data_IF_723396202875
#
_entry.id   IF_723396202875
#
_cell.length_a   1.000
_cell.length_b   1.000
_cell.length_c   1.000
_cell.angle_alpha   90.00
_cell.angle_beta   90.00
_cell.angle_gamma   90.00
#
_symmetry.space_group_name_H-M   'P 1'
#
loop_
_entity.id
_entity.type
_entity.pdbx_description
1 polymer ?
#
# COMPACT_ATOMS: atom_id res chain seq x y z
N UNK A 1 1.29 35.90 -8.22
CA UNK A 1 -0.16 36.06 -7.80
C UNK A 1 -1.28 35.69 -7.50
N UNK A 2 -2.06 34.65 -8.26
CA UNK A 2 -3.89 34.72 -8.58
C UNK A 2 -4.12 33.43 -8.16
N UNK A 3 -4.54 33.44 -6.82
CA UNK A 3 -5.49 32.03 -6.22
C UNK A 3 -6.58 31.50 -7.65
N UNK A 4 -6.47 30.34 -7.84
CA UNK A 4 -7.15 29.56 -8.24
C UNK A 4 -8.64 29.64 -7.41
N UNK A 5 -9.77 29.96 -7.72
CA UNK A 5 -10.96 29.79 -6.72
C UNK A 5 -11.59 28.63 -7.15
N UNK A 6 -11.67 28.03 -6.22
CA UNK A 6 -12.37 26.23 -6.62
C UNK A 6 -13.51 26.22 -6.57
N UNK A 7 -14.46 26.27 -7.84
CA UNK A 7 -15.69 25.90 -8.09
C UNK A 7 -15.76 24.47 -8.87
N UNK A 8 -16.44 23.58 -8.15
CA UNK A 8 -17.25 22.31 -8.98
C UNK A 8 -17.58 21.53 -7.10
N UNK A 9 -18.73 22.22 -6.76
CA UNK A 9 -19.94 21.47 -6.49
C UNK A 9 -21.05 21.64 -6.85
N UNK A 10 -21.71 20.89 -7.89
CA UNK A 10 -23.20 20.52 -7.94
C UNK A 10 -23.94 21.69 -8.82
N UNK A 11 -23.84 21.68 -10.10
CA UNK A 11 -25.15 21.76 -10.95
C UNK A 11 -26.22 20.45 -11.21
N UNK A 12 -26.75 20.23 -10.27
CA UNK A 12 -27.74 19.47 -11.06
C UNK A 12 -28.93 20.14 -11.66
N UNK A 13 -28.70 19.19 -12.12
CA UNK A 13 -30.02 19.56 -13.69
C UNK A 13 -30.98 20.28 -13.70
N UNK A 14 -31.73 21.05 -14.12
CA UNK A 14 -32.99 21.79 -14.29
C UNK A 14 -34.12 20.88 -15.32
N UNK A 15 -34.77 20.66 -13.69
CA UNK A 15 -36.10 20.09 -14.12
C UNK A 15 -37.37 20.61 -13.68
N UNK A 16 -38.32 21.03 -14.36
CA UNK A 16 -39.11 22.31 -14.43
C UNK A 16 -40.20 21.12 -12.92
N UNK A 17 -41.13 21.72 -12.21
CA UNK A 17 -41.94 21.38 -10.97
C UNK A 17 -41.71 22.02 -9.81
N UNK A 18 -42.86 23.25 -9.69
CA UNK A 18 -42.89 24.00 -8.40
C UNK A 18 -43.48 22.86 -7.50
N UNK A 19 -42.92 22.98 -6.31
CA UNK A 19 -42.90 22.29 -4.88
C UNK A 19 -42.07 23.01 -3.47
N UNK A 20 -42.16 23.97 -2.65
CA UNK A 20 -41.98 24.22 -1.37
C UNK A 20 -41.39 23.38 -1.02
N UNK A 21 -40.19 23.24 -0.58
CA UNK A 21 -39.26 22.52 0.63
C UNK A 21 -38.27 23.14 1.37
N UNK A 22 -38.25 23.96 2.93
CA UNK A 22 -37.53 24.64 3.56
C UNK A 22 -36.16 24.47 2.98
N UNK A 23 -34.96 24.81 2.72
CA UNK A 23 -33.59 25.00 2.81
C UNK A 23 -33.10 25.02 4.28
N UNK A 24 -32.25 23.61 4.95
CA UNK A 24 -31.78 23.90 5.71
C UNK A 24 -30.04 23.50 5.35
N UNK A 25 -29.60 23.77 4.66
CA UNK A 25 -28.85 24.90 5.90
C UNK A 25 -27.31 24.37 6.78
N UNK A 26 -26.09 24.59 6.11
CA UNK A 26 -24.53 23.94 6.63
C UNK A 26 -24.68 22.55 5.64
N UNK A 27 -23.96 23.04 4.15
CA UNK A 27 -23.39 21.70 3.85
C UNK A 27 -21.73 22.39 4.70
N UNK A 28 -20.78 21.54 5.63
CA UNK A 28 -19.48 21.65 6.05
C UNK A 28 -18.41 22.29 4.57
N UNK A 29 -17.73 24.03 4.74
CA UNK A 29 -16.88 24.07 3.59
C UNK A 29 -16.08 22.68 3.15
N UNK A 30 -15.94 22.62 1.49
CA UNK A 30 -15.28 21.53 1.34
C UNK A 30 -13.39 21.58 1.93
N UNK A 31 -13.08 20.62 2.13
CA UNK A 31 -11.77 20.91 3.42
C UNK A 31 -10.72 20.66 2.23
N UNK A 32 -9.67 21.22 1.96
CA UNK A 32 -8.60 22.11 1.25
C UNK A 32 -7.73 20.71 1.13
N UNK A 33 -6.85 20.32 0.78
CA UNK A 33 -6.24 18.81 0.35
C UNK A 33 -5.46 18.50 1.58
N UNK A 34 -4.43 19.88 2.35
CA UNK A 34 -4.00 20.02 3.47
C UNK A 34 -4.70 19.37 4.51
N UNK A 35 -6.14 20.08 4.64
CA UNK A 35 -6.91 20.07 5.67
C UNK A 35 -7.66 18.41 5.63
N UNK A 36 -7.43 17.69 4.61
CA UNK A 36 -7.89 16.57 4.38
C UNK A 36 -6.88 15.40 5.06
N UNK A 37 -5.60 15.56 4.53
CA UNK A 37 -4.05 14.56 5.08
C UNK A 37 -4.50 14.81 6.87
N UNK A 38 -4.51 16.13 7.16
CA UNK A 38 -4.62 16.66 8.65
C UNK A 38 -5.54 15.81 9.15
N UNK A 39 -6.75 16.33 8.96
CA UNK A 39 -8.19 14.88 9.28
C UNK A 39 -7.77 13.63 9.11
N UNK A 40 -7.19 12.82 8.42
CA UNK A 40 -7.20 11.65 8.06
C UNK A 40 -5.95 11.35 8.63
N UNK A 41 -4.77 11.69 9.31
CA UNK A 41 -3.46 11.66 10.30
C UNK A 41 -4.16 11.75 11.97
N UNK A 42 -4.74 12.97 12.35
CA UNK A 42 -5.72 12.57 12.93
C UNK A 42 -6.36 11.41 13.70
N UNK A 43 -7.09 10.99 12.76
CA UNK A 43 -8.10 9.70 12.70
C UNK A 43 -7.45 8.47 12.91
N UNK A 44 -5.89 8.68 12.24
CA UNK A 44 -4.68 7.52 12.39
C UNK A 44 -4.34 7.20 13.65
N UNK A 45 -3.81 8.42 13.94
CA UNK A 45 -3.61 8.93 15.39
C UNK A 45 -4.31 8.29 16.69
N UNK A 46 -5.18 8.71 16.26
CA UNK A 46 -6.34 8.60 16.78
C UNK A 46 -6.63 6.83 17.53
N UNK A 47 -6.60 6.45 16.01
CA UNK A 47 -7.06 4.80 15.76
C UNK A 47 -5.80 4.03 16.74
N UNK A 48 -4.52 4.42 16.29
CA UNK A 48 -3.37 3.67 16.73
C UNK A 48 -3.20 4.02 18.23
N UNK A 49 -3.32 4.96 18.60
CA UNK A 49 -3.12 5.50 20.05
C UNK A 49 -4.24 4.66 21.14
N UNK A 50 -5.39 3.73 20.87
CA UNK A 50 -6.18 3.61 20.89
C UNK A 50 -6.53 1.81 20.62
N UNK A 51 -5.21 1.04 19.60
CA UNK A 51 -5.74 0.37 19.51
C UNK A 51 -5.69 -1.33 20.04
N UNK A 52 -5.10 -1.11 21.54
CA UNK A 52 -4.97 -2.47 22.65
C UNK A 52 -6.38 -2.26 23.96
N UNK A 53 -7.02 -1.35 23.80
CA UNK A 53 -7.75 -1.47 24.36
C UNK A 53 -9.45 -2.18 24.14
N UNK A 54 -8.79 -3.90 23.75
CA UNK A 54 -9.87 -4.75 23.90
C UNK A 54 -10.48 -5.06 25.23
N UNK A 55 -11.39 -4.81 25.75
CA UNK A 55 -12.45 -5.23 26.51
C UNK A 55 -13.68 -4.16 26.79
N UNK A 56 -14.76 -4.47 26.26
CA UNK A 56 -15.90 -4.16 25.89
C UNK A 56 -16.81 -2.60 26.20
N UNK A 57 -16.23 -1.81 26.15
CA UNK A 57 -16.87 -0.92 26.91
C UNK A 57 -17.37 0.47 25.79
N UNK A 58 -17.93 1.52 25.94
CA UNK A 58 -18.52 2.93 24.88
C UNK A 58 -16.95 3.45 24.54
N UNK A 59 -16.10 2.55 24.54
CA UNK A 59 -14.48 3.11 23.87
C UNK A 59 -14.64 2.87 22.37
N UNK A 60 -15.11 1.43 22.25
CA UNK A 60 -15.10 0.67 21.24
C UNK A 60 -16.12 0.71 20.78
N UNK A 61 -17.27 1.66 20.88
CA UNK A 61 -18.06 2.78 19.41
C UNK A 61 -17.30 3.77 19.14
N UNK A 62 -16.63 4.72 19.87
CA UNK A 62 -15.83 5.42 19.74
C UNK A 62 -15.14 5.06 18.70
N UNK A 63 -14.38 3.98 19.20
CA UNK A 63 -13.07 3.38 18.01
C UNK A 63 -13.74 2.87 16.51
N UNK A 64 -15.05 2.71 16.77
CA UNK A 64 -15.67 2.41 15.32
C UNK A 64 -16.56 3.10 14.62
N UNK A 65 -16.44 4.26 15.31
CA UNK A 65 -17.20 5.93 14.76
C UNK A 65 -15.72 6.74 13.83
N UNK A 66 -14.63 6.47 14.86
CA UNK A 66 -13.43 7.20 14.42
C UNK A 66 -12.75 6.07 13.23
N UNK A 67 -12.94 4.87 13.34
CA UNK A 67 -12.47 4.63 11.41
C UNK A 67 -13.74 4.42 10.64
N UNK A 68 -15.09 4.59 10.51
CA UNK A 68 -15.82 5.09 9.53
C UNK A 68 -15.19 5.99 9.24
N UNK A 69 -15.28 7.24 9.93
CA UNK A 69 -14.68 8.81 9.95
C UNK A 69 -13.32 8.44 9.04
N UNK A 70 -12.24 7.79 9.33
CA UNK A 70 -10.96 7.23 8.62
C UNK A 70 -11.50 6.98 7.16
N UNK A 71 -12.52 5.75 7.08
CA UNK A 71 -12.64 5.39 6.17
C UNK A 71 -13.20 6.58 5.09
N UNK A 72 -14.10 7.36 5.34
CA UNK A 72 -14.79 8.75 4.45
C UNK A 72 -13.24 9.57 4.23
N UNK A 73 -12.28 9.94 5.01
CA UNK A 73 -11.05 10.54 4.52
C UNK A 73 -10.61 10.21 4.00
N UNK A 74 -10.13 8.86 4.07
CA UNK A 74 -9.54 8.21 2.59
C UNK A 74 -10.46 8.32 1.34
N UNK A 75 -11.56 7.89 1.85
CA UNK A 75 -12.65 8.50 -0.04
C UNK A 75 -12.11 9.47 -0.12
N UNK A 76 -12.31 10.52 0.79
CA UNK A 76 -12.00 12.13 -0.11
C UNK A 76 -10.34 12.16 -0.58
N UNK A 77 -9.62 11.71 -0.11
CA UNK A 77 -8.01 11.53 -0.69
C UNK A 77 -8.24 10.62 -1.94
N UNK A 78 -8.83 9.78 -2.12
CA UNK A 78 -9.47 9.38 -3.25
C UNK A 78 -9.60 10.26 -4.34
N UNK A 79 -11.06 10.32 -3.60
CA UNK A 79 -11.42 11.42 -4.98
C UNK A 79 -10.46 12.63 -5.54
N UNK A 80 -9.26 13.45 -4.54
CA UNK A 80 -8.62 14.00 -4.93
C UNK A 80 -7.73 13.69 -6.13
N UNK A 81 -7.24 12.46 -6.11
CA UNK A 81 -6.36 11.73 -6.49
C UNK A 81 -6.52 12.04 -8.03
N UNK A 82 -8.21 10.47 -7.98
CA UNK A 82 -8.63 9.84 -9.18
C UNK A 82 -9.85 10.53 -9.70
N UNK A 83 -10.22 11.60 -8.94
CA UNK A 83 -11.25 12.22 -9.44
C UNK A 83 -12.68 11.52 -9.20
N UNK A 84 -13.91 12.26 -9.27
CA UNK A 84 -15.16 11.90 -9.19
C UNK A 84 -15.88 10.86 -10.26
N UNK A 85 -15.12 10.36 -11.16
CA UNK A 85 -15.67 10.10 -12.44
C UNK A 85 -15.89 10.68 -13.47
N UNK A 86 -16.45 11.73 -13.31
CA UNK A 86 -17.11 12.96 -14.38
C UNK A 86 -15.95 14.30 -14.99
N UNK A 87 -14.85 14.20 -13.91
CA UNK A 87 -13.68 15.29 -14.18
C UNK A 87 -12.54 14.81 -13.89
N UNK A 88 -11.50 15.22 -15.01
CA UNK A 88 -10.24 14.58 -14.42
C UNK A 88 -9.34 15.49 -13.25
N UNK A 89 -8.77 14.49 -12.38
CA UNK A 89 -8.18 14.82 -11.18
C UNK A 89 -7.20 16.49 -11.21
N UNK A 90 -7.77 17.26 -10.28
CA UNK A 90 -6.61 18.91 -10.30
C UNK A 90 -5.57 18.60 -10.00
N UNK A 91 -4.52 18.32 -11.07
CA UNK A 91 -3.27 18.14 -10.76
C UNK A 91 -2.34 18.73 -9.60
N UNK A 92 -2.64 20.36 -9.54
CA UNK A 92 -2.28 21.22 -8.40
C UNK A 92 -2.94 20.62 -6.83
N UNK A 93 -4.08 20.26 -7.09
CA UNK A 93 -4.68 19.49 -5.66
C UNK A 93 -3.90 18.15 -5.05
N UNK A 94 -3.53 17.04 -6.27
CA UNK A 94 -3.10 16.32 -6.03
C UNK A 94 -1.32 16.38 -5.65
N UNK A 95 -0.93 17.65 -6.10
CA UNK A 95 0.79 18.04 -5.66
C UNK A 95 0.66 18.63 -4.28
N UNK A 96 -0.34 19.43 -3.68
CA UNK A 96 -0.98 19.45 -2.74
C UNK A 96 -1.18 18.90 -1.75
N UNK A 97 -1.87 17.83 -1.88
CA UNK A 97 -2.12 16.44 -1.06
C UNK A 97 -0.45 15.70 -0.64
N UNK A 98 -0.29 15.39 -1.77
CA UNK A 98 1.33 14.75 -1.73
C UNK A 98 2.36 15.32 -1.13
N UNK A 99 2.32 16.82 -0.73
CA UNK A 99 3.83 17.58 -0.40
C UNK A 99 3.15 17.31 1.22
N UNK A 100 1.94 17.32 1.41
CA UNK A 100 1.45 17.49 2.59
C UNK A 100 1.78 16.34 3.52
N UNK A 101 1.25 15.19 2.55
CA UNK A 101 1.51 13.72 3.29
C UNK A 101 2.72 13.25 3.74
N UNK A 102 3.64 13.96 2.30
CA UNK A 102 5.24 13.61 2.66
C UNK A 102 5.77 14.48 3.62
N UNK A 103 4.95 15.51 4.55
CA UNK A 103 5.79 16.63 5.51
C UNK A 103 6.46 16.27 6.13
N UNK A 104 7.75 16.41 6.49
CA UNK A 104 8.86 15.58 7.33
C UNK A 104 8.34 15.66 8.78
N UNK A 105 7.49 16.33 9.17
CA UNK A 105 7.29 16.53 10.62
C UNK A 105 5.94 15.93 11.35
N UNK A 106 5.13 15.04 10.58
CA UNK A 106 3.64 14.66 10.53
C UNK A 106 3.40 13.32 11.02
N UNK A 107 4.59 12.28 10.47
CA UNK A 107 4.72 10.77 10.77
C UNK A 107 3.63 9.96 10.08
N UNK A 108 2.78 10.72 9.00
CA UNK A 108 1.43 9.95 8.71
C UNK A 108 1.60 9.00 8.29
N UNK A 109 2.73 9.16 7.05
CA UNK A 109 2.91 7.79 6.21
C UNK A 109 3.47 6.74 7.38
N UNK A 110 4.17 6.75 8.79
CA UNK A 110 4.46 6.01 9.14
C UNK A 110 3.54 4.99 9.77
N UNK A 111 2.60 6.31 10.29
CA UNK A 111 1.48 5.86 11.24
C UNK A 111 0.51 5.13 9.99
N UNK A 112 0.36 5.20 9.16
CA UNK A 112 -0.38 4.39 7.79
C UNK A 112 0.03 3.02 7.60
N UNK A 113 1.19 2.91 7.62
CA UNK A 113 2.07 1.46 7.10
C UNK A 113 1.58 0.95 9.02
N UNK A 114 1.42 1.04 9.81
CA UNK A 114 0.97 0.81 11.68
C UNK A 114 -0.65 0.08 11.18
N UNK A 115 -1.37 1.59 10.56
CA UNK A 115 -2.56 1.38 10.42
C UNK A 115 -2.91 0.17 9.61
N UNK A 116 -2.81 0.41 8.66
CA UNK A 116 -3.19 -0.88 7.61
C UNK A 116 -2.71 -2.27 8.54
N UNK A 117 -1.72 -2.63 8.80
CA UNK A 117 -1.82 -3.90 9.92
C UNK A 117 -2.77 -4.16 10.72
N UNK A 118 -3.12 -3.08 11.60
CA UNK A 118 -4.19 -2.58 12.20
C UNK A 118 -5.24 -3.28 12.05
N UNK A 119 -6.16 -2.93 10.54
CA UNK A 119 -7.21 -2.66 10.38
C UNK A 119 -7.08 -3.97 9.92
N UNK A 120 -6.05 -4.82 9.53
CA UNK A 120 -6.03 -6.33 8.75
C UNK A 120 -6.33 -7.23 9.82
N UNK A 121 -5.27 -7.06 11.54
CA UNK A 121 -5.72 -7.73 12.50
C UNK A 121 -6.95 -7.39 12.90
N UNK A 122 -8.05 -7.00 12.81
CA UNK A 122 -9.63 -6.75 13.62
C UNK A 122 -10.27 -7.34 12.70
N UNK A 123 -9.87 -7.28 11.15
CA UNK A 123 -11.03 -8.02 10.33
C UNK A 123 -10.76 -9.46 10.53
N UNK A 124 -9.69 -10.34 11.29
CA UNK A 124 -9.36 -11.70 11.38
C UNK A 124 -9.74 -11.98 12.50
N UNK A 125 -9.69 -11.30 13.82
CA UNK A 125 -10.17 -11.19 15.16
C UNK A 125 -11.96 -11.77 14.72
N UNK A 126 -12.59 -10.76 13.76
CA UNK A 126 -13.78 -10.86 13.71
C UNK A 126 -14.43 -11.63 12.98
N UNK A 127 -13.40 -12.26 12.13
CA UNK A 127 -13.49 -13.54 10.97
C UNK A 127 -13.65 -15.15 12.04
N UNK A 128 -12.86 -15.40 12.40
CA UNK A 128 -12.86 -15.98 13.76
C UNK A 128 -13.37 -16.17 15.02
N UNK A 129 -14.12 -14.97 15.47
CA UNK A 129 -15.30 -14.76 16.30
C UNK A 129 -16.79 -15.11 15.65
N UNK A 130 -16.83 -14.47 14.49
CA UNK A 130 -18.09 -15.28 13.55
C UNK A 130 -18.22 -17.25 12.87
N UNK A 131 -17.25 -17.46 13.07
CA UNK A 131 -16.71 -18.76 12.91
C UNK A 131 -17.15 -20.09 14.52
N UNK A 132 -16.39 -19.19 15.46
CA UNK A 132 -17.11 -19.41 16.98
C UNK A 132 -18.67 -19.79 17.52
N UNK A 133 -18.36 -18.20 16.97
CA UNK A 133 -20.18 -18.13 17.10
C UNK A 133 -21.12 -18.99 16.53
N UNK A 134 -20.85 -19.20 14.98
CA UNK A 134 -21.93 -20.70 14.74
C UNK A 134 -21.26 -21.68 15.60
N UNK A 135 -20.35 -22.11 16.21
CA UNK A 135 -20.08 -23.20 17.02
C UNK A 135 -20.82 -23.01 18.42
N UNK A 136 -21.30 -21.53 18.65
CA UNK A 136 -21.54 -21.18 20.41
C UNK A 136 -23.20 -20.76 19.95
N UNK A 137 -23.38 -21.11 18.92
CA UNK A 137 -25.24 -20.51 18.83
C UNK A 137 -25.88 -21.90 20.04
N UNK A 138 -25.69 -22.07 21.25
CA UNK A 138 -26.49 -22.85 22.21
C UNK A 138 -26.78 -22.28 23.46
N UNK A 139 -26.26 -21.17 23.52
CA UNK A 139 -26.21 -19.83 24.92
C UNK A 139 -26.67 -19.03 24.95
N UNK A 140 -28.05 -18.11 24.86
CA UNK A 140 -28.76 -17.03 24.88
C UNK A 140 -27.86 -15.86 25.01
N UNK A 141 -26.85 -15.03 24.46
CA UNK A 141 -27.37 -13.71 24.22
C UNK A 141 -26.74 -13.10 23.02
N UNK A 142 -27.60 -12.13 22.83
CA UNK A 142 -27.56 -11.84 20.94
C UNK A 142 -26.10 -10.84 21.13
N UNK A 143 -25.57 -11.28 19.67
CA UNK A 143 -24.13 -10.77 19.87
C UNK A 143 -24.54 -9.19 19.01
N UNK A 144 -23.63 -8.24 19.85
CA UNK A 144 -24.01 -6.44 19.34
C UNK A 144 -23.44 -7.01 18.15
N UNK A 145 -23.52 -6.67 16.83
CA UNK A 145 -23.00 -6.21 15.69
C UNK A 145 -22.16 -5.24 15.81
N UNK A 146 -20.94 -5.78 15.72
CA UNK A 146 -19.95 -4.95 15.31
C UNK A 146 -19.55 -5.01 14.05
N UNK A 147 -20.38 -4.14 13.13
CA UNK A 147 -20.14 -3.84 11.44
C UNK A 147 -19.02 -3.59 11.48
N UNK A 148 -17.46 -3.96 11.60
CA UNK A 148 -16.52 -3.11 10.62
C UNK A 148 -16.63 -3.44 9.25
N UNK A 149 -15.68 -1.85 9.20
CA UNK A 149 -16.00 -1.21 7.61
C UNK A 149 -15.33 -2.83 6.48
N UNK A 150 -16.14 -2.67 5.73
CA UNK A 150 -16.04 -3.46 4.60
C UNK A 150 -14.57 -3.46 4.09
N UNK A 151 -13.85 -4.58 3.61
CA UNK A 151 -12.96 -5.04 2.88
C UNK A 151 -12.88 -4.47 1.70
N UNK A 152 -13.06 -3.43 1.12
CA UNK A 152 -13.30 -2.35 0.41
C UNK A 152 -12.09 -1.50 0.98
N UNK A 153 -12.23 -0.92 2.46
CA UNK A 153 -11.24 -0.12 3.20
C UNK A 153 -9.81 -0.69 2.94
N UNK A 154 -8.82 -1.95 3.12
CA UNK A 154 -7.88 -2.01 3.14
C UNK A 154 -7.63 -1.62 1.43
N UNK A 155 -8.47 -2.04 0.27
CA UNK A 155 -8.25 -2.01 -0.85
C UNK A 155 -8.12 -0.60 -1.39
N UNK A 156 -9.12 0.31 -1.02
CA UNK A 156 -8.86 2.00 -1.54
C UNK A 156 -8.03 2.45 -0.20
N UNK A 157 -7.56 2.38 0.61
CA UNK A 157 -6.35 2.85 1.66
C UNK A 157 -4.89 2.38 0.76
N UNK A 158 -4.69 1.11 0.39
CA UNK A 158 -3.57 0.84 -0.47
C UNK A 158 -3.63 1.60 -1.93
N UNK A 159 -4.63 1.15 -2.70
CA UNK A 159 -5.28 1.89 -4.23
C UNK A 159 -4.06 3.69 -3.44
N UNK A 160 -5.00 4.63 -2.88
CA UNK A 160 -4.79 5.53 -2.35
C UNK A 160 -3.38 6.02 -1.96
N UNK A 161 -2.69 5.42 -1.08
CA UNK A 161 -1.53 5.32 -0.86
C UNK A 161 -0.18 4.75 -1.91
N UNK A 162 -0.86 3.83 -2.99
CA UNK A 162 -0.19 3.55 -3.87
C UNK A 162 -0.03 4.52 -4.88
N UNK A 163 -0.87 5.75 -5.29
CA UNK A 163 -1.26 7.12 -5.78
C UNK A 163 -0.22 8.16 -5.29
N UNK A 164 -0.19 8.36 -4.88
CA UNK A 164 0.18 9.27 -3.55
C UNK A 164 2.16 9.05 -3.82
N UNK A 165 2.38 7.63 -3.64
CA UNK A 165 3.62 7.20 -3.81
C UNK A 165 4.37 7.24 -5.28
N UNK A 166 3.19 7.40 -7.05
CA UNK A 166 3.70 6.85 -7.69
C UNK A 166 3.26 7.82 -8.43
N UNK A 167 2.17 9.24 -8.56
CA UNK A 167 1.87 10.14 -9.19
C UNK A 167 3.27 10.64 -9.83
N UNK A 168 3.21 11.55 -8.26
CA UNK A 168 4.07 13.03 -8.59
C UNK A 168 5.87 12.52 -8.47
N UNK A 169 6.21 12.00 -9.53
CA UNK A 169 7.73 11.21 -9.64
C UNK A 169 8.64 11.96 -8.70
N UNK A 170 8.88 13.10 -9.03
CA UNK A 170 10.13 13.86 -8.54
C UNK A 170 9.86 13.91 -7.32
N UNK A 171 8.67 14.81 -7.00
CA UNK A 171 8.81 14.86 -5.15
C UNK A 171 8.65 13.53 -4.39
N UNK A 172 8.42 12.33 -4.87
CA UNK A 172 8.16 11.34 -4.63
C UNK A 172 10.12 10.40 -4.29
N UNK A 173 10.42 11.17 -5.64
CA UNK A 173 12.32 10.26 -5.64
C UNK A 173 12.84 11.05 -4.63
N UNK A 174 12.96 12.20 -4.19
CA UNK A 174 13.53 13.15 -3.44
C UNK A 174 12.65 13.00 -2.04
N UNK A 175 11.71 11.96 -1.58
CA UNK A 175 11.43 12.00 -0.55
C UNK A 175 12.03 10.54 -0.11
N UNK A 176 12.25 9.19 -1.22
CA UNK A 176 12.80 8.14 -0.67
C UNK A 176 14.16 8.63 -0.75
N UNK A 177 14.94 8.51 -1.49
CA UNK A 177 16.34 9.44 -0.99
C UNK A 177 16.42 9.77 0.47
N UNK A 178 15.81 11.00 0.99
CA UNK A 178 16.23 11.70 2.06
C UNK A 178 15.58 10.58 3.24
N UNK A 179 14.37 9.56 2.69
CA UNK A 179 14.05 8.95 4.23
C UNK A 179 14.83 7.12 4.04
N UNK A 180 15.44 6.95 2.88
CA UNK A 180 16.10 5.76 2.62
C UNK A 180 15.77 4.67 3.77
N UNK A 181 16.82 5.49 4.82
CA UNK A 181 16.98 4.34 5.49
C UNK A 181 16.02 3.61 6.92
N UNK A 182 15.73 4.66 7.41
CA UNK A 182 13.94 3.95 8.06
C UNK A 182 13.10 4.12 7.20
N UNK A 183 12.62 4.44 6.43
CA UNK A 183 11.24 4.04 5.26
C UNK A 183 11.53 2.55 4.51
N UNK A 184 12.71 1.72 4.20
CA UNK A 184 12.69 0.42 3.40
C UNK A 184 12.59 -0.32 4.95
N UNK A 185 13.80 -0.01 6.05
CA UNK A 185 13.74 -1.35 7.03
C UNK A 185 12.22 -1.07 7.34
N UNK A 186 11.24 -0.11 7.61
CA UNK A 186 10.00 -0.37 7.81
C UNK A 186 9.00 -0.83 7.21
N UNK A 187 9.15 -0.53 6.08
CA UNK A 187 8.65 -1.40 4.47
C UNK A 187 8.46 -2.69 4.59
N UNK A 188 9.55 -3.02 4.72
CA UNK A 188 9.80 -4.27 4.33
C UNK A 188 9.89 -5.05 5.11
N UNK A 189 10.03 -4.48 6.94
CA UNK A 189 9.73 -5.16 8.18
C UNK A 189 8.41 -5.34 8.56
N UNK A 190 7.35 -3.94 8.51
CA UNK A 190 6.03 -4.37 8.38
C UNK A 190 4.97 -4.98 7.37
N UNK A 191 5.26 -4.72 6.28
CA UNK A 191 4.42 -4.47 5.39
C UNK A 191 5.13 -5.62 4.39
N UNK A 192 5.96 -6.84 4.42
CA UNK A 192 6.32 -7.30 3.53
C UNK A 192 6.44 -8.50 4.89
N UNK A 193 7.56 -8.40 5.75
CA UNK A 193 8.24 -9.97 6.31
C UNK A 193 7.35 -10.11 7.72
N UNK A 194 6.25 -9.20 8.46
CA UNK A 194 5.16 -9.33 9.29
C UNK A 194 4.20 -9.02 8.93
N UNK A 195 3.77 -9.13 7.49
CA UNK A 195 2.30 -9.22 7.17
C UNK A 195 2.09 -10.26 6.90
N UNK A 196 1.35 -10.49 7.90
CA UNK A 196 0.48 -11.90 7.67
C UNK A 196 -0.61 -12.18 6.59
N UNK A 197 -1.51 -11.02 6.01
CA UNK A 197 -2.21 -10.78 5.17
C UNK A 197 -1.59 -11.15 3.77
N UNK A 198 -2.16 -12.06 3.03
CA UNK A 198 -1.85 -11.97 1.56
C UNK A 198 -1.97 -11.05 0.70
N UNK A 199 -3.03 -10.45 0.95
CA UNK A 199 -3.43 -9.20 0.48
C UNK A 199 -2.18 -7.46 0.39
N UNK A 200 -2.01 -7.53 1.80
CA UNK A 200 -1.12 -6.49 1.69
C UNK A 200 0.53 -6.82 1.58
N UNK A 201 0.50 -8.07 1.98
CA UNK A 201 1.69 -8.64 1.45
C UNK A 201 2.33 -8.24 0.33
N UNK A 202 1.20 -9.10 -0.53
CA UNK A 202 1.46 -9.15 -2.30
C UNK A 202 1.38 -7.47 -2.78
N UNK A 203 0.31 -6.71 -2.26
CA UNK A 203 0.43 -5.32 -2.61
C UNK A 203 1.52 -4.48 -1.81
N UNK A 204 2.10 -4.41 -1.33
CA UNK A 204 3.68 -4.35 -0.92
C UNK A 204 4.35 -4.66 -1.79
N UNK A 205 4.89 -5.91 -1.99
CA UNK A 205 5.81 -6.34 -3.25
C UNK A 205 5.59 -5.63 -4.59
N UNK A 206 4.02 -5.28 -4.84
CA UNK A 206 3.99 -4.57 -6.27
C UNK A 206 4.69 -3.39 -6.10
N UNK A 207 3.97 -2.64 -4.92
CA UNK A 207 4.32 -0.93 -5.00
C UNK A 207 5.99 -0.82 -4.76
N UNK A 208 6.72 -2.04 -3.97
CA UNK A 208 7.95 -2.15 -4.05
C UNK A 208 8.57 -2.18 -5.63
N UNK A 209 8.23 -3.16 -6.17
CA UNK A 209 8.61 -3.37 -7.63
C UNK A 209 8.38 -2.11 -8.14
N UNK A 210 6.81 -1.53 -8.44
CA UNK A 210 7.05 -0.12 -8.95
C UNK A 210 7.61 1.20 -8.46
N UNK A 211 8.11 1.39 -7.31
CA UNK A 211 9.08 2.13 -6.78
C UNK A 211 9.90 1.85 -7.22
N UNK A 212 10.54 0.78 -7.45
CA UNK A 212 12.37 0.53 -7.84
C UNK A 212 12.23 0.18 -9.21
N UNK A 213 11.61 0.26 -10.08
CA UNK A 213 11.13 0.30 -12.01
C UNK A 213 10.65 1.95 -12.48
N UNK A 214 10.44 2.88 -11.11
CA UNK A 214 10.85 3.90 -11.92
C UNK A 214 12.04 5.05 -11.97
N UNK A 215 11.71 5.66 -13.06
CA UNK A 215 13.08 6.41 -13.86
C UNK A 215 13.33 7.07 -12.31
N UNK A 216 12.94 8.03 -12.58
CA UNK A 216 13.11 8.89 -11.06
C UNK A 216 13.44 8.14 -9.71
N UNK A 217 13.47 6.88 -9.74
CA UNK A 217 14.14 6.09 -8.43
C UNK A 217 15.60 5.65 -8.44
N UNK A 218 16.34 5.87 -9.76
CA UNK A 218 17.76 4.89 -9.88
C UNK A 218 18.89 5.08 -8.78
N UNK A 219 19.04 6.07 -8.56
CA UNK A 219 19.66 6.12 -7.22
C UNK A 219 19.05 5.07 -6.26
N UNK A 220 17.74 5.49 -5.52
CA UNK A 220 17.23 3.98 -4.63
C UNK A 220 17.45 3.32 -5.13
N UNK A 221 16.89 2.83 -5.82
CA UNK A 221 16.83 1.75 -6.89
C UNK A 221 18.73 0.68 -6.62
N UNK A 222 19.76 1.73 -7.35
CA UNK A 222 20.86 1.27 -7.29
C UNK A 222 21.44 0.51 -5.50
N UNK A 223 20.63 1.45 -4.37
CA UNK A 223 21.35 1.31 -3.47
C UNK A 223 20.35 0.69 -3.10
N UNK A 224 19.31 0.08 -3.48
CA UNK A 224 18.06 -0.67 -2.79
C UNK A 224 18.89 -2.62 -3.37
N UNK A 225 19.13 -2.47 -4.56
CA UNK A 225 19.55 -3.71 -5.15
C UNK A 225 21.51 -4.62 -4.60
N UNK A 226 21.88 -3.24 -4.16
CA UNK A 226 22.98 -3.17 -3.16
C UNK A 226 23.04 -3.92 -2.30
N UNK A 227 22.21 -4.57 -1.29
CA UNK A 227 21.77 -4.72 -0.02
C UNK A 227 21.46 -6.29 0.12
N UNK A 228 22.22 -6.67 0.66
CA UNK A 228 22.23 -8.26 1.00
C UNK A 228 20.69 -8.54 1.94
N UNK A 229 20.76 -8.14 2.63
CA UNK A 229 19.18 -8.25 3.78
C UNK A 229 17.89 -8.15 2.37
N UNK A 230 17.99 -7.00 1.64
CA UNK A 230 16.81 -6.98 0.77
C UNK A 230 17.00 -8.11 -0.42
N UNK A 231 18.12 -8.52 -0.76
CA UNK A 231 18.18 -9.64 -1.57
C UNK A 231 17.81 -10.82 -1.05
N UNK A 232 18.02 -11.19 0.52
CA UNK A 232 17.52 -12.25 1.06
C UNK A 232 16.24 -12.15 1.60
N UNK A 233 15.44 -11.00 1.53
CA UNK A 233 13.89 -10.91 1.76
C UNK A 233 13.16 -11.50 -0.03
N UNK A 234 14.27 -11.02 -1.13
CA UNK A 234 13.64 -11.23 -2.68
C UNK A 234 13.67 -12.63 -2.34
N UNK A 235 14.75 -13.16 -1.91
CA UNK A 235 14.75 -14.67 -2.19
C UNK A 235 13.82 -15.59 -1.80
N UNK A 236 13.99 -15.31 -0.24
CA UNK A 236 12.97 -16.19 0.81
C UNK A 236 11.24 -15.83 -0.05
N UNK A 237 11.15 -14.60 -0.62
CA UNK A 237 9.52 -14.40 -1.30
C UNK A 237 9.69 -15.42 -2.52
N UNK A 238 10.41 -15.75 -3.37
CA UNK A 238 10.37 -16.60 -4.33
C UNK A 238 9.93 -18.04 -4.40
N UNK A 239 10.09 -17.98 -2.80
CA UNK A 239 9.28 -19.67 -1.83
C UNK A 239 8.01 -19.23 -1.15
N UNK A 240 7.68 -18.27 -1.44
CA UNK A 240 5.92 -18.08 -0.31
C UNK A 240 5.07 -18.81 -1.27
N UNK A 241 4.46 -19.56 -0.68
CA UNK A 241 3.32 -20.20 -0.99
C UNK A 241 2.44 -19.71 -1.90
N UNK A 242 2.05 -18.30 -2.38
CA UNK A 242 1.21 -17.82 -3.43
C UNK A 242 2.37 -17.44 -4.40
N UNK A 243 2.31 -18.53 -5.51
CA UNK A 243 2.86 -17.83 -6.72
C UNK A 243 2.71 -16.42 -7.70
N UNK A 244 1.03 -15.97 -7.08
CA UNK A 244 0.91 -14.08 -6.69
C UNK A 244 2.45 -13.14 -6.48
N UNK A 245 2.89 -13.59 -5.42
CA UNK A 245 3.68 -13.10 -4.46
C UNK A 245 5.35 -13.58 -5.14
N UNK A 246 5.58 -14.80 -5.03
CA UNK A 246 6.52 -15.42 -6.27
C UNK A 246 7.39 -14.43 -7.47
N UNK A 247 5.59 -14.40 -8.62
CA UNK A 247 6.04 -13.05 -9.58
C UNK A 247 6.45 -11.91 -9.29
N UNK A 248 5.63 -11.23 -8.53
CA UNK A 248 6.04 -10.03 -7.83
C UNK A 248 7.42 -9.83 -7.67
N UNK A 249 7.81 -10.71 -6.67
CA UNK A 249 8.92 -10.96 -5.91
C UNK A 249 10.12 -11.11 -6.96
N UNK A 250 9.73 -11.90 -7.92
CA UNK A 250 11.01 -11.90 -9.26
C UNK A 250 10.92 -10.83 -10.11
N UNK A 251 9.95 -9.51 -10.09
CA UNK A 251 10.50 -8.33 -10.84
C UNK A 251 11.41 -7.71 -10.05
N UNK A 252 11.36 -7.75 -8.67
CA UNK A 252 12.23 -7.38 -7.84
C UNK A 252 13.86 -8.14 -7.91
N UNK A 253 13.71 -9.32 -8.16
CA UNK A 253 14.54 -10.24 -7.79
C UNK A 253 15.64 -9.91 -9.23
N UNK A 254 15.19 -9.67 -10.53
CA UNK A 254 15.69 -9.75 -11.60
C UNK A 254 16.43 -8.67 -11.53
N UNK A 255 16.45 -7.16 -10.65
CA UNK A 255 17.41 -6.05 -10.48
C UNK A 255 18.39 -6.48 -9.38
N UNK A 256 18.28 -7.39 -9.22
CA UNK A 256 19.56 -7.64 -8.85
C UNK A 256 20.48 -8.51 -9.18
N UNK A 257 20.19 -8.90 -10.31
CA UNK A 257 21.01 -9.92 -10.63
C UNK A 257 21.34 -8.73 -12.49
N UNK A 258 20.31 -7.88 -12.86
CA UNK A 258 20.49 -6.98 -14.01
C UNK A 258 21.80 -6.44 -13.43
N UNK A 259 22.07 -6.10 -11.88
CA UNK A 259 22.72 -4.98 -11.47
C UNK A 259 24.33 -5.01 -12.00
N UNK A 260 25.16 -4.18 -13.00
CA UNK A 260 26.37 -4.67 -13.65
C UNK A 260 27.27 -4.21 -12.50
N UNK A 261 26.85 -3.62 -11.19
CA UNK A 261 27.99 -3.45 -9.87
C UNK A 261 27.23 -3.84 -9.05
N UNK A 262 27.58 -5.17 -8.93
CA UNK A 262 26.57 -6.01 -7.79
C UNK A 262 27.92 -6.23 -7.31
N UNK A 263 27.54 -5.80 -5.69
CA UNK A 263 28.39 -5.70 -4.63
C UNK A 263 29.05 -7.47 -4.47
N UNK A 264 30.31 -7.29 -4.21
CA UNK A 264 30.79 -9.09 -4.09
C UNK A 264 29.86 -9.91 -3.09
N UNK A 265 29.03 -9.48 -2.06
CA UNK A 265 28.50 -10.26 -1.24
C UNK A 265 27.12 -10.81 -1.65
N UNK A 266 26.43 -10.04 -2.73
CA UNK A 266 25.18 -10.15 -3.39
C UNK A 266 25.76 -11.37 -4.83
N UNK A 267 27.05 -11.29 -4.84
CA UNK A 267 27.42 -12.34 -6.27
C UNK A 267 27.93 -13.61 -5.54
N UNK A 268 28.56 -13.56 -4.00
CA UNK A 268 28.77 -14.94 -3.43
C UNK A 268 27.36 -15.91 -3.34
N UNK A 269 26.13 -14.85 -2.57
CA UNK A 269 25.03 -15.64 -2.66
C UNK A 269 24.32 -15.62 -3.50
N UNK A 270 24.37 -15.34 -5.11
CA UNK A 270 23.60 -15.98 -6.15
C UNK A 270 24.75 -16.97 -6.38
N UNK A 271 26.03 -16.81 -6.74
CA UNK A 271 27.25 -18.28 -6.70
C UNK A 271 26.72 -19.39 -5.85
N UNK A 272 26.57 -19.36 -4.92
CA UNK A 272 26.44 -20.56 -3.74
C UNK A 272 24.58 -21.16 -4.07
N UNK A 273 23.89 -20.50 -4.39
CA UNK A 273 22.32 -21.14 -4.81
C UNK A 273 22.27 -21.58 -6.27
N UNK A 274 23.16 -20.85 -6.89
CA UNK A 274 23.01 -21.14 -8.42
C UNK A 274 22.21 -22.13 -9.31
N UNK A 275 22.50 -23.62 -8.50
CA UNK A 275 22.32 -24.58 -8.92
C UNK A 275 20.22 -25.12 -8.35
N UNK A 276 20.33 -24.67 -6.72
CA UNK A 276 18.63 -24.29 -6.67
C UNK A 276 18.29 -23.15 -7.40
N UNK A 277 18.35 -21.97 -7.45
CA UNK A 277 17.73 -21.19 -8.41
C UNK A 277 17.50 -21.36 -10.10
N UNK A 278 18.45 -22.01 -10.52
CA UNK A 278 18.15 -22.52 -11.91
C UNK A 278 17.49 -23.58 -12.02
N UNK A 279 17.25 -24.51 -10.94
CA UNK A 279 16.53 -25.28 -11.29
C UNK A 279 14.68 -24.82 -11.04
N UNK A 280 14.40 -24.00 -9.56
CA UNK A 280 13.08 -22.97 -9.77
C UNK A 280 12.81 -22.31 -10.95
N UNK A 281 14.15 -21.28 -11.27
CA UNK A 281 13.44 -20.72 -12.59
C UNK A 281 12.70 -21.31 -13.87
N UNK A 282 13.80 -22.65 -13.84
CA UNK A 282 13.24 -23.66 -14.81
C UNK A 282 12.12 -23.91 -14.81
N UNK A 283 11.04 -24.17 -13.90
CA UNK A 283 9.70 -25.22 -13.87
C UNK A 283 8.69 -23.41 -13.37
N UNK A 284 9.45 -22.24 -12.93
CA UNK A 284 9.10 -21.15 -12.40
C UNK A 284 8.19 -20.46 -13.41
N UNK A 285 6.31 -20.64 -13.31
CA UNK A 285 5.60 -19.55 -14.44
C UNK A 285 4.63 -19.13 -13.68
N UNK A 286 4.39 -18.14 -14.55
CA UNK A 286 3.15 -17.56 -13.94
C UNK A 286 2.00 -17.83 -14.10
N UNK A 287 0.86 -17.16 -13.57
CA UNK A 287 -0.62 -17.58 -13.40
C UNK A 287 -1.29 -17.10 -14.79
N UNK A 288 -0.98 -16.69 -15.44
CA UNK A 288 -1.17 -15.82 -16.89
C UNK A 288 -0.67 -16.87 -17.66
N UNK A 289 -1.13 -17.85 -18.63
CA UNK A 289 -0.47 -18.54 -19.68
C UNK A 289 0.01 -17.62 -20.89
N UNK A 290 0.98 -17.70 -21.35
CA UNK A 290 1.48 -16.73 -22.61
C UNK A 290 2.03 -15.51 -22.46
N UNK A 291 2.42 -15.09 -21.19
CA UNK A 291 3.01 -13.82 -20.77
C UNK A 291 4.90 -13.78 -21.48
N UNK A 292 4.60 -13.69 -22.56
CA UNK A 292 6.00 -13.29 -23.23
C UNK A 292 7.08 -12.81 -22.65
N UNK A 293 6.66 -11.68 -22.11
CA UNK A 293 7.22 -10.54 -21.40
C UNK A 293 7.73 -11.24 -19.69
N UNK A 294 7.26 -11.73 -19.24
CA UNK A 294 7.76 -12.80 -18.13
C UNK A 294 8.81 -13.52 -18.58
N UNK A 295 8.54 -14.38 -19.43
CA UNK A 295 9.47 -15.98 -20.01
C UNK A 295 10.80 -14.89 -20.89
N UNK A 296 10.67 -13.84 -21.45
CA UNK A 296 11.50 -13.05 -21.75
C UNK A 296 12.94 -12.90 -20.92
N UNK A 297 12.27 -12.40 -19.74
CA UNK A 297 13.08 -11.84 -18.62
C UNK A 297 13.34 -12.61 -17.64
N UNK A 298 13.03 -13.60 -17.56
CA UNK A 298 13.31 -15.09 -16.86
C UNK A 298 14.20 -15.91 -17.20
N UNK A 299 14.44 -16.23 -18.94
CA UNK A 299 15.14 -16.46 -20.22
C UNK A 299 17.10 -15.52 -19.78
N UNK A 300 16.60 -13.87 -19.52
CA UNK A 300 17.31 -13.15 -19.01
C UNK A 300 18.25 -13.57 -17.61
N UNK A 301 17.56 -13.45 -16.82
CA UNK A 301 17.84 -14.09 -15.28
C UNK A 301 18.70 -15.63 -15.31
N UNK A 302 17.88 -16.20 -15.90
CA UNK A 302 18.99 -17.56 -15.96
C UNK A 302 20.31 -17.03 -16.97
N UNK A 303 20.19 -16.81 -17.87
CA UNK A 303 21.38 -16.40 -18.68
C UNK A 303 22.37 -15.71 -17.81
N UNK A 304 22.01 -14.70 -16.80
CA UNK A 304 22.74 -14.46 -16.08
C UNK A 304 23.19 -14.86 -14.75
N UNK A 305 22.76 -15.86 -14.24
CA UNK A 305 23.30 -16.48 -13.25
C UNK A 305 23.91 -17.65 -14.37
N UNK A 306 23.70 -18.01 -15.11
CA UNK A 306 25.09 -19.22 -15.41
C UNK A 306 25.93 -18.27 -15.73
N UNK A 307 26.37 -17.48 -16.16
CA UNK A 307 27.55 -16.59 -16.57
C UNK A 307 28.21 -16.03 -15.13
N UNK A 308 27.24 -16.35 -14.36
CA UNK A 308 28.27 -15.83 -12.83
C UNK A 308 29.53 -17.43 -13.14
N UNK A 309 30.81 -16.57 -12.93
CA UNK A 309 31.76 -18.05 -12.53
C UNK A 309 31.41 -19.24 -11.32
N UNK A 310 31.61 -20.47 -11.52
CA UNK A 310 31.57 -21.23 -10.47
C UNK A 310 32.82 -20.68 -9.75
N UNK A 311 32.37 -21.27 -8.33
CA UNK A 311 33.45 -21.50 -7.42
C UNK A 311 34.42 -22.44 -8.08
N UNK A 312 35.82 -21.73 -8.50
CA UNK A 312 37.13 -22.45 -8.27
C UNK A 312 37.02 -23.11 -6.82
#
# INVERSE_FOLDING_TARGET
>A
MTGCLWPCVGAAVAGDGAGHRKAGLFRSKPRTPAEVVQHVRDLVTYVLDNKDGCCGGKRDAKLEHRMVELSKGIKEMKGILFGNGEEDPCEEACKQLTKEFFKKNTDTFRQLIVCLQYVDLEVRKLGHCNTLQYSIERLHTPPSRCKFPDFNIQSDVFKTFKELMTRHKSTVAEFFSKNYDWFFVEFNSKLILSASNYFIRRQAVQLLRDILLERSNIAVMMRYVSSKEHLMIQMNLLRDESVAIQVEAFHVFKLFVANKEQPPEITSILRANRSKLLRFLKDFTTVEKDDKKFEADKATVISEILALAEKQ
#
